data_IF_026711650747
#
_entry.id   IF_026711650747
#
_cell.length_a   1.000
_cell.length_b   1.000
_cell.length_c   1.000
_cell.angle_alpha   90.00
_cell.angle_beta   90.00
_cell.angle_gamma   90.00
#
_symmetry.space_group_name_H-M   'P 1'
#
loop_
_entity.id
_entity.type
_entity.pdbx_description
1 polymer ?
#
# COMPACT_ATOMS: atom_id res chain seq x y z
N UNK A 1 6.27 -14.96 23.29
CA UNK A 1 4.91 -15.13 22.41
C UNK A 1 4.69 -13.67 22.38
N UNK A 2 4.22 -13.59 21.16
CA UNK A 2 3.50 -12.24 21.02
C UNK A 2 1.79 -12.56 20.65
N UNK A 3 0.97 -12.07 20.83
CA UNK A 3 -0.35 -11.92 20.20
C UNK A 3 -1.12 -11.11 18.85
N UNK A 4 -0.41 -10.37 18.99
CA UNK A 4 -0.03 -9.82 17.33
C UNK A 4 1.25 -9.81 16.95
N UNK A 5 1.00 -9.46 15.52
CA UNK A 5 1.87 -9.00 14.60
C UNK A 5 1.22 -8.62 13.49
N UNK A 6 2.10 -7.13 13.14
CA UNK A 6 1.74 -6.11 12.05
C UNK A 6 3.08 -6.02 10.94
N UNK A 7 2.88 -6.64 10.31
CA UNK A 7 3.74 -6.90 8.99
C UNK A 7 3.58 -5.26 8.54
N UNK A 8 4.09 -4.48 8.52
CA UNK A 8 4.08 -3.50 8.15
C UNK A 8 5.90 -2.88 6.72
N UNK A 9 6.77 -4.05 7.02
CA UNK A 9 7.75 -3.88 5.93
C UNK A 9 8.03 -4.26 4.52
N UNK A 10 8.88 -4.12 3.91
CA UNK A 10 9.13 -4.15 2.63
C UNK A 10 9.49 -3.37 1.77
N UNK A 11 10.39 -3.86 0.54
CA UNK A 11 10.89 -3.28 -0.51
C UNK A 11 9.55 -2.28 -1.14
N UNK A 12 9.99 -1.25 -1.31
CA UNK A 12 8.71 0.07 -2.56
C UNK A 12 9.33 0.62 -3.62
N UNK A 13 8.25 0.35 -4.85
CA UNK A 13 9.06 1.22 -5.47
C UNK A 13 9.52 2.92 -5.50
N UNK A 14 10.56 3.23 -6.07
CA UNK A 14 11.03 2.53 -7.29
C UNK A 14 12.22 1.50 -7.22
N UNK A 15 12.98 1.90 -5.62
CA UNK A 15 13.75 0.90 -5.61
C UNK A 15 13.40 -0.77 -5.49
N UNK A 16 12.21 -1.17 -5.90
CA UNK A 16 11.42 -2.45 -6.02
C UNK A 16 11.49 -2.63 -7.62
N UNK A 17 11.34 -1.84 -8.78
CA UNK A 17 12.01 -2.36 -9.74
C UNK A 17 13.13 -2.50 -10.79
N UNK A 18 13.91 -1.64 -9.70
CA UNK A 18 15.23 -1.81 -10.12
C UNK A 18 16.27 -2.97 -9.33
N UNK A 19 15.61 -3.84 -8.46
CA UNK A 19 16.29 -4.57 -7.58
C UNK A 19 14.88 -6.05 -7.71
N UNK A 20 14.32 -6.71 -8.55
CA UNK A 20 13.23 -7.09 -8.60
C UNK A 20 13.15 -8.77 -7.59
N UNK A 21 14.53 -9.07 -8.04
CA UNK A 21 14.87 -10.73 -7.04
C UNK A 21 14.80 -10.22 -5.63
N UNK A 22 15.63 -8.82 -5.46
CA UNK A 22 15.47 -9.06 -3.60
C UNK A 22 14.15 -8.32 -3.28
N UNK A 23 13.55 -7.71 -4.03
CA UNK A 23 11.96 -7.34 -3.82
C UNK A 23 11.31 -8.52 -3.46
N UNK A 24 11.38 -9.31 -4.19
CA UNK A 24 10.43 -10.64 -4.27
C UNK A 24 10.95 -11.57 -2.96
N UNK A 25 12.18 -11.80 -2.85
CA UNK A 25 13.18 -12.36 -1.38
C UNK A 25 12.73 -11.27 -0.63
N UNK A 26 12.64 -10.31 0.21
CA UNK A 26 12.25 -9.49 1.06
C UNK A 26 10.61 -9.84 1.01
N UNK A 27 9.78 -9.04 0.26
CA UNK A 27 8.27 -8.76 0.22
C UNK A 27 7.70 -9.87 0.56
N UNK A 28 7.69 -11.15 -0.10
CA UNK A 28 7.43 -12.27 -0.16
C UNK A 28 8.04 -13.83 0.89
N UNK A 29 9.31 -13.12 0.77
CA UNK A 29 10.44 -14.24 2.00
C UNK A 29 10.17 -13.96 3.39
N UNK A 30 9.61 -12.22 3.60
CA UNK A 30 9.40 -11.87 4.76
C UNK A 30 8.04 -12.54 4.94
N UNK A 31 7.00 -12.86 4.45
CA UNK A 31 5.59 -12.84 4.34
C UNK A 31 5.48 -14.94 4.65
N UNK A 32 6.31 -15.25 3.93
CA UNK A 32 6.45 -17.02 4.04
C UNK A 32 6.72 -16.99 5.54
N UNK A 33 7.90 -16.26 5.75
CA UNK A 33 9.17 -16.89 6.92
C UNK A 33 8.13 -16.27 8.36
N UNK A 34 7.09 -15.00 8.36
CA UNK A 34 6.19 -14.80 9.69
C UNK A 34 5.16 -15.81 9.64
N UNK A 35 4.48 -16.20 8.17
CA UNK A 35 3.57 -17.70 8.27
C UNK A 35 4.37 -18.67 9.26
N UNK A 36 5.32 -19.25 8.61
CA UNK A 36 5.68 -20.15 9.44
C UNK A 36 6.60 -20.15 10.91
N UNK A 37 6.60 -18.53 10.95
CA UNK A 37 6.98 -19.07 12.70
C UNK A 37 5.65 -18.63 13.66
N UNK A 38 4.14 -17.56 13.02
CA UNK A 38 3.12 -18.00 13.39
C UNK A 38 2.88 -19.32 13.90
N UNK A 39 2.40 -20.42 12.89
CA UNK A 39 2.03 -21.30 12.65
C UNK A 39 3.15 -22.28 13.76
N UNK A 40 3.83 -22.01 13.99
CA UNK A 40 5.45 -22.95 14.91
C UNK A 40 4.70 -22.49 15.82
N UNK A 41 3.85 -21.76 16.74
CA UNK A 41 3.67 -21.66 17.92
C UNK A 41 2.65 -22.30 18.64
N UNK A 42 2.51 -22.43 19.75
CA UNK A 42 1.68 -23.29 20.37
C UNK A 42 0.01 -23.22 20.18
N UNK A 43 0.57 -21.59 20.38
CA UNK A 43 -0.81 -20.66 20.41
C UNK A 43 -1.14 -20.29 19.04
N UNK A 44 -0.55 -20.56 17.85
CA UNK A 44 -1.15 -20.31 16.57
C UNK A 44 -2.53 -19.88 16.50
N UNK A 45 -3.22 -20.54 16.91
CA UNK A 45 -4.76 -20.46 16.56
C UNK A 45 -5.31 -18.61 17.10
N UNK A 46 -4.63 -18.09 18.17
CA UNK A 46 -5.01 -17.07 19.12
C UNK A 46 -4.11 -15.64 18.43
N UNK A 47 -3.28 -16.11 17.37
CA UNK A 47 -2.01 -14.84 17.04
C UNK A 47 -2.79 -14.05 15.85
N UNK A 48 -2.94 -13.19 16.07
CA UNK A 48 -3.71 -12.43 15.01
C UNK A 48 -2.04 -11.33 14.17
N UNK A 49 -2.93 -11.62 12.70
CA UNK A 49 -1.73 -11.24 11.93
C UNK A 49 -2.52 -9.83 10.80
N UNK A 50 -1.80 -8.84 11.00
CA UNK A 50 -2.29 -7.41 10.09
C UNK A 50 -1.16 -7.40 9.08
N UNK A 51 -1.54 -7.48 8.06
CA UNK A 51 -0.33 -7.43 6.98
C UNK A 51 -0.83 -6.52 6.19
N UNK A 52 0.27 -4.94 5.90
CA UNK A 52 -0.12 -4.10 5.62
C UNK A 52 0.24 -4.18 3.64
N UNK A 53 -0.35 -4.80 3.04
CA UNK A 53 -1.00 -4.88 0.90
C UNK A 53 -0.55 -3.34 1.01
N UNK A 54 -1.14 -3.08 -0.28
CA UNK A 54 -1.33 -1.94 -1.34
C UNK A 54 -2.29 -1.60 -2.03
N UNK A 55 -2.42 -0.22 -2.44
CA UNK A 55 -3.63 -0.56 -3.39
C UNK A 55 -3.51 -0.17 -4.61
N UNK A 56 -2.20 -0.31 -5.02
CA UNK A 56 -1.40 -0.82 -6.21
C UNK A 56 -1.97 -2.29 -6.68
N UNK A 57 -1.95 -3.18 -6.01
CA UNK A 57 -2.39 -4.45 -6.58
C UNK A 57 -3.71 -4.52 -7.03
N UNK A 58 -4.37 -3.07 -7.10
CA UNK A 58 -5.93 -3.23 -8.14
C UNK A 58 -5.26 -2.65 -9.63
N UNK A 59 -3.95 -1.88 -9.94
CA UNK A 59 -3.73 -2.00 -11.35
C UNK A 59 -4.26 -0.68 -11.95
N UNK A 60 -4.32 -0.81 -13.20
CA UNK A 60 -4.80 1.14 -13.99
C UNK A 60 -6.05 1.16 -13.54
N UNK A 61 -6.50 2.33 -12.85
CA UNK A 61 -7.60 2.86 -12.80
C UNK A 61 -8.27 4.10 -13.06
N UNK A 62 -7.47 4.60 -14.54
CA UNK A 62 -7.82 5.55 -15.22
C UNK A 62 -9.13 5.00 -15.80
N UNK A 63 -9.15 6.51 -17.08
CA UNK A 63 -10.49 6.57 -17.19
C UNK A 63 -10.98 5.38 -17.83
N UNK A 64 -12.17 4.84 -17.97
CA UNK A 64 -13.34 5.10 -17.03
C UNK A 64 -12.73 4.60 -15.78
N UNK A 65 -12.76 5.78 -15.11
CA UNK A 65 -12.60 5.83 -13.30
C UNK A 65 -13.38 4.77 -12.43
N UNK A 66 -12.29 4.00 -12.18
CA UNK A 66 -12.44 2.52 -11.29
C UNK A 66 -12.21 2.94 -10.24
N UNK A 67 -12.74 3.43 -9.18
CA UNK A 67 -12.68 2.95 -7.80
C UNK A 67 -12.35 1.56 -7.13
N UNK A 68 -11.19 1.76 -7.08
CA UNK A 68 -11.01 0.31 -6.11
C UNK A 68 -11.19 -0.30 -5.06
N UNK A 69 -12.07 -1.47 -5.20
CA UNK A 69 -12.91 -1.88 -3.99
C UNK A 69 -12.09 -3.15 -3.66
N UNK A 70 -12.29 -3.80 -2.23
CA UNK A 70 -11.72 -5.15 -1.97
C UNK A 70 -11.92 -6.42 -3.00
N UNK A 71 -13.22 -6.74 -3.36
CA UNK A 71 -13.41 -7.69 -4.21
C UNK A 71 -13.36 -7.48 -5.65
N UNK A 72 -12.51 -6.13 -5.97
CA UNK A 72 -12.26 -6.06 -7.47
C UNK A 72 -11.02 -7.44 -7.69
N UNK A 73 -10.99 -7.44 -9.47
CA UNK A 73 -9.78 -8.49 -9.46
C UNK A 73 -8.68 -7.67 -9.47
N UNK A 74 -7.23 -8.22 -9.34
CA UNK A 74 -6.23 -7.86 -9.01
C UNK A 74 -5.68 -7.54 -10.28
N UNK A 75 -5.12 -6.68 -10.71
CA UNK A 75 -4.93 -5.73 -12.55
C UNK A 75 -3.46 -5.46 -12.13
N UNK A 76 -2.23 -6.17 -11.61
CA UNK A 76 -0.98 -5.95 -11.56
C UNK A 76 -0.30 -5.90 -12.94
N UNK A 77 0.61 -4.63 -13.50
CA UNK A 77 1.67 -5.06 -14.48
C UNK A 77 2.21 -5.78 -13.81
N UNK A 78 2.87 -6.85 -14.91
CA UNK A 78 4.01 -8.09 -14.51
C UNK A 78 5.10 -7.02 -14.38
N UNK A 79 5.58 -5.98 -14.90
CA UNK A 79 6.44 -4.94 -14.77
C UNK A 79 6.21 -4.27 -13.62
N UNK A 80 5.46 -4.54 -12.57
CA UNK A 80 5.73 -3.53 -11.38
C UNK A 80 6.06 -4.41 -10.56
N UNK A 81 7.16 -5.05 -10.26
CA UNK A 81 7.82 -5.31 -8.95
C UNK A 81 7.09 -5.52 -7.65
N UNK A 82 7.09 -4.22 -7.06
CA UNK A 82 6.39 -4.11 -6.17
C UNK A 82 5.23 -4.81 -5.86
N UNK A 83 4.10 -4.32 -6.70
CA UNK A 83 2.34 -5.00 -6.68
C UNK A 83 2.22 -6.70 -6.87
N UNK A 84 3.13 -6.95 -8.26
CA UNK A 84 3.40 -8.33 -7.72
C UNK A 84 3.66 -9.28 -6.44
N UNK A 85 5.14 -8.60 -6.22
CA UNK A 85 5.42 -9.25 -4.84
C UNK A 85 4.47 -8.74 -3.07
N UNK A 86 3.74 -7.89 -3.70
CA UNK A 86 2.50 -7.61 -2.82
C UNK A 86 1.64 -8.48 -2.87
N UNK A 87 0.96 -8.42 -4.18
CA UNK A 87 0.28 -9.75 -4.37
C UNK A 87 0.41 -11.25 -4.01
N UNK A 88 2.12 -11.34 -4.05
CA UNK A 88 2.27 -12.77 -3.90
C UNK A 88 2.10 -12.94 -2.38
N UNK A 89 2.36 -11.93 -1.90
CA UNK A 89 2.43 -11.56 -0.04
C UNK A 89 1.37 -11.93 0.56
N UNK A 90 0.16 -10.98 0.03
CA UNK A 90 -1.18 -10.75 0.79
C UNK A 90 -1.57 -12.44 0.65
N UNK A 91 -1.35 -13.12 -0.48
CA UNK A 91 -2.02 -14.31 -0.96
C UNK A 91 -1.24 -15.57 0.30
N UNK A 92 0.01 -15.42 0.40
CA UNK A 92 0.68 -16.42 1.35
C UNK A 92 -0.12 -15.98 2.72
N UNK A 93 -0.74 -14.70 3.15
CA UNK A 93 -0.70 -14.81 4.47
C UNK A 93 -2.35 -15.51 4.49
N UNK A 94 -3.06 -15.02 3.53
CA UNK A 94 -4.38 -15.72 3.21
C UNK A 94 -4.60 -17.18 3.14
N UNK A 95 -3.46 -17.50 2.58
CA UNK A 95 -3.53 -19.41 2.30
C UNK A 95 -2.58 -20.23 3.43
N UNK A 96 -1.87 -19.47 4.14
CA UNK A 96 -1.04 -20.02 5.07
C UNK A 96 -1.92 -20.89 6.26
N UNK A 97 -3.13 -21.18 6.16
CA UNK A 97 -3.68 -21.61 7.40
C UNK A 97 -4.04 -21.02 8.73
N UNK A 98 -3.26 -19.41 8.95
CA UNK A 98 -3.35 -18.63 10.10
C UNK A 98 -4.99 -18.32 10.15
N UNK A 99 -5.54 -18.69 11.33
CA UNK A 99 -6.87 -18.13 11.86
C UNK A 99 -7.51 -16.69 11.86
N UNK A 100 -6.34 -15.73 11.98
CA UNK A 100 -6.47 -14.54 12.52
C UNK A 100 -5.98 -13.76 11.36
N UNK A 101 -6.59 -13.71 10.04
CA UNK A 101 -5.35 -12.58 9.58
C UNK A 101 -6.68 -11.42 9.10
N UNK A 102 -5.64 -10.13 8.72
CA UNK A 102 -6.45 -9.30 7.80
C UNK A 102 -5.27 -8.68 7.05
N UNK A 103 -5.96 -8.15 5.98
CA UNK A 103 -5.12 -7.28 4.94
C UNK A 103 -5.64 -5.84 4.48
N UNK A 104 -4.64 -4.93 4.99
CA UNK A 104 -4.83 -3.46 4.94
C UNK A 104 -4.44 -3.34 3.49
N UNK A 105 -4.55 -3.05 2.35
CA UNK A 105 -4.44 -2.32 1.18
C UNK A 105 -4.01 -1.15 1.35
N UNK A 106 -2.81 -0.13 1.83
CA UNK A 106 -2.46 0.60 1.98
C UNK A 106 -2.77 2.49 0.80
N UNK A 107 -3.07 3.31 0.87
CA UNK A 107 -3.15 3.94 -0.18
C UNK A 107 -1.68 5.26 -0.16
N UNK A 108 -1.05 6.22 -0.87
CA UNK A 108 -0.47 6.97 -1.18
C UNK A 108 0.02 7.29 0.99
N UNK A 109 1.02 7.47 0.94
CA UNK A 109 1.59 7.82 2.07
C UNK A 109 2.50 9.09 1.96
N UNK A 110 2.18 10.39 2.70
CA UNK A 110 2.85 11.65 2.80
C UNK A 110 3.70 11.41 4.28
N UNK A 111 4.89 11.68 3.94
CA UNK A 111 5.85 11.87 4.65
C UNK A 111 6.56 13.08 4.84
N UNK A 112 7.07 13.65 5.78
CA UNK A 112 7.97 14.93 6.04
C UNK A 112 9.42 15.14 4.72
N UNK A 113 9.91 13.55 4.88
CA UNK A 113 11.11 14.08 3.51
C UNK A 113 10.73 14.09 2.12
N UNK A 114 9.55 13.98 1.82
CA UNK A 114 8.79 13.86 0.26
C UNK A 114 9.61 15.13 -0.24
N UNK A 115 9.46 16.18 0.65
CA UNK A 115 10.08 17.65 0.20
C UNK A 115 11.44 17.71 -0.03
N UNK A 116 12.25 16.60 0.29
CA UNK A 116 13.77 16.35 0.17
C UNK A 116 13.78 16.03 -0.49
N UNK A 117 13.42 14.92 -1.69
CA UNK A 117 13.37 13.96 -2.26
C UNK A 117 12.69 13.16 -3.43
N UNK A 118 12.36 14.92 -4.61
CA UNK A 118 11.68 14.34 -5.39
C UNK A 118 11.86 12.98 -6.31
N UNK A 119 10.96 12.21 -5.80
CA UNK A 119 10.81 11.06 -6.44
C UNK A 119 11.05 10.78 -8.05
N UNK A 120 11.74 9.85 -9.34
CA UNK A 120 10.69 10.11 -10.40
C UNK A 120 9.78 8.84 -10.49
N UNK A 121 9.29 8.44 -9.07
CA UNK A 121 7.85 7.60 -9.00
C UNK A 121 6.83 8.42 -9.28
N UNK A 122 7.28 9.94 -9.25
CA UNK A 122 6.01 11.40 -9.34
C UNK A 122 5.30 10.63 -11.31
N UNK A 123 6.43 10.17 -11.96
CA UNK A 123 6.27 10.21 -13.45
C UNK A 123 5.58 8.51 -13.67
N UNK A 124 5.44 7.93 -12.84
CA UNK A 124 5.24 6.60 -12.93
C UNK A 124 3.87 6.38 -12.51
N UNK A 125 2.83 8.17 -12.43
CA UNK A 125 1.31 7.90 -12.28
C UNK A 125 0.83 9.20 -13.17
N UNK A 126 -0.22 8.96 -14.09
CA UNK A 126 -0.47 9.76 -15.22
C UNK A 126 -1.11 11.06 -14.47
N UNK A 127 -0.67 12.09 -15.56
CA UNK A 127 -0.89 13.42 -14.79
C UNK A 127 -2.17 13.61 -14.27
N UNK A 128 -3.20 12.98 -14.95
CA UNK A 128 -4.59 12.93 -14.34
C UNK A 128 -4.95 11.87 -13.38
N UNK A 129 -4.74 11.03 -13.18
CA UNK A 129 -4.27 9.97 -12.20
C UNK A 129 -5.09 10.43 -10.73
N UNK A 130 -5.93 9.66 -10.47
CA UNK A 130 -6.61 10.43 -8.85
C UNK A 130 -5.71 9.37 -7.77
N UNK A 131 -5.07 9.74 -7.21
CA UNK A 131 -4.58 9.06 -5.36
C UNK A 131 -5.20 9.50 -4.64
N UNK A 132 -5.62 8.83 -3.54
CA UNK A 132 -6.53 9.72 -1.96
C UNK A 132 -5.07 9.12 -1.10
N UNK A 133 -4.57 10.20 -0.36
CA UNK A 133 -3.35 10.57 0.39
C UNK A 133 -3.89 10.24 2.06
N UNK A 134 -2.94 9.65 3.08
CA UNK A 134 -2.80 9.63 4.13
C UNK A 134 -1.52 10.29 4.91
N UNK A 135 -1.45 10.47 6.18
CA UNK A 135 -0.59 10.78 6.75
C UNK A 135 0.73 9.53 7.10
N UNK A 136 1.73 9.54 7.44
CA UNK A 136 2.40 8.38 7.98
C UNK A 136 1.79 8.32 9.74
N UNK A 137 1.79 9.89 10.45
CA UNK A 137 1.13 9.49 11.66
C UNK A 137 -0.49 8.81 11.78
N UNK A 138 -1.14 9.26 11.14
CA UNK A 138 -2.68 8.14 10.49
C UNK A 138 -2.48 7.26 10.35
N UNK A 139 -1.56 6.35 9.60
CA UNK A 139 -1.47 5.08 9.17
C UNK A 139 -1.06 4.38 10.55
N UNK A 140 0.22 4.98 11.19
CA UNK A 140 0.21 4.33 12.54
C UNK A 140 -0.41 4.69 13.21
N UNK A 141 -1.53 5.23 13.56
CA UNK A 141 -2.40 5.03 14.55
C UNK A 141 -3.52 4.14 14.36
N UNK A 142 -3.33 4.07 13.23
CA UNK A 142 -4.95 2.51 12.74
C UNK A 142 -3.89 1.66 13.39
N UNK A 143 -3.19 0.90 13.55
CA UNK A 143 -2.16 -0.20 13.59
C UNK A 143 -2.36 -0.12 15.24
N UNK A 144 -2.63 1.11 16.15
CA UNK A 144 -2.04 0.91 17.23
C UNK A 144 -3.77 0.87 17.51
N UNK A 145 -4.69 1.28 16.93
CA UNK A 145 -6.12 1.23 17.41
C UNK A 145 -6.58 -0.31 16.80
N UNK A 146 -6.25 -0.48 16.12
CA UNK A 146 -6.46 -1.77 15.95
C UNK A 146 -6.37 -3.14 16.70
N UNK A 147 -4.94 -2.67 17.39
CA UNK A 147 -4.80 -3.29 18.56
C UNK A 147 -5.49 -3.38 19.54
N UNK A 148 -5.82 -1.72 20.10
CA UNK A 148 -6.57 -1.45 21.24
C UNK A 148 -7.67 -1.96 21.04
N UNK A 149 -8.75 -1.78 20.03
CA UNK A 149 -10.38 -1.63 19.76
C UNK A 149 -9.91 -3.64 19.80
N UNK A 150 -9.91 -4.08 19.17
CA UNK A 150 -9.47 -5.59 19.26
C UNK A 150 -9.73 -6.41 20.76
N UNK A 151 -8.58 -5.35 21.70
CA UNK A 151 -8.45 -5.90 22.95
C UNK A 151 -9.59 -6.15 23.99
N UNK A 152 -10.50 -4.68 23.88
CA UNK A 152 -11.57 -4.30 24.43
C UNK A 152 -13.10 -5.22 23.47
N UNK A 153 -12.45 -5.92 22.73
CA UNK A 153 -13.34 -6.35 22.11
C UNK A 153 -14.66 -5.98 21.24
N UNK A 154 -13.90 -4.33 20.74
CA UNK A 154 -14.82 -3.60 20.17
C UNK A 154 -15.02 -4.05 18.08
N UNK A 155 -14.23 -5.00 18.03
CA UNK A 155 -13.90 -5.04 16.71
C UNK A 155 -14.84 -6.00 16.64
N UNK A 156 -16.07 -5.75 15.36
CA UNK A 156 -17.01 -7.25 14.96
C UNK A 156 -16.74 -8.47 14.71
N UNK A 157 -17.28 -9.73 14.69
CA UNK A 157 -17.07 -10.93 14.28
C UNK A 157 -16.57 -11.11 13.36
N UNK A 158 -16.78 -10.55 12.71
CA UNK A 158 -16.15 -10.29 11.06
C UNK A 158 -14.95 -9.76 10.65
N UNK A 159 -14.44 -8.60 11.56
CA UNK A 159 -13.36 -8.04 11.12
C UNK A 159 -12.09 -8.54 10.97
N UNK A 160 -12.15 -10.07 11.22
CA UNK A 160 -10.72 -10.85 10.86
C UNK A 160 -11.11 -11.71 9.40
N UNK A 161 -9.82 -11.93 8.53
CA UNK A 161 -10.20 -13.27 8.11
C UNK A 161 -10.41 -11.97 6.24
N UNK A 162 -10.14 -11.02 6.75
CA UNK A 162 -10.99 -9.31 5.10
C UNK A 162 -9.74 -8.93 4.82
N UNK A 163 -10.14 -8.32 4.03
CA UNK A 163 -9.15 -7.23 3.07
C UNK A 163 -10.05 -5.85 3.65
N UNK A 164 -9.45 -4.96 3.99
CA UNK A 164 -9.65 -3.40 3.64
C UNK A 164 -9.02 -2.44 2.55
N UNK A 165 -9.87 -1.55 2.01
CA UNK A 165 -8.56 -0.77 1.36
C UNK A 165 -8.34 0.68 2.53
N UNK A 166 -7.25 1.18 2.77
CA UNK A 166 -6.67 2.46 3.83
C UNK A 166 -6.36 3.21 3.24
N UNK A 167 -6.84 4.76 4.34
CA UNK A 167 -6.30 5.71 3.31
C UNK A 167 -7.41 7.15 3.45
N UNK A 168 -7.31 8.51 3.39
CA UNK A 168 -7.95 9.35 4.76
C UNK A 168 -9.30 10.11 4.32
N UNK A 169 -9.65 9.05 3.00
CA UNK A 169 -11.45 9.32 2.71
C UNK A 169 -11.51 10.35 1.37
N UNK A 170 -12.20 10.86 1.05
CA UNK A 170 -12.61 11.43 -0.28
C UNK A 170 -12.04 12.63 -0.03
N UNK A 171 -11.79 13.62 0.77
CA UNK A 171 -11.61 14.86 0.78
C UNK A 171 -9.98 14.75 0.43
N UNK A 172 -9.40 13.66 0.31
CA UNK A 172 -7.83 13.86 0.25
C UNK A 172 -7.56 12.87 -1.18
N UNK A 173 -8.61 13.23 -1.59
CA UNK A 173 -7.71 12.48 -3.00
C UNK A 173 -7.66 13.68 -3.90
N UNK A 174 -6.89 13.52 -4.77
CA UNK A 174 -6.40 14.59 -5.71
C UNK A 174 -5.67 13.94 -6.60
N UNK A 175 -5.71 14.72 -8.01
CA UNK A 175 -5.26 14.51 -8.98
C UNK A 175 -3.92 14.49 -9.18
N UNK A 176 -2.60 13.66 -9.91
CA UNK A 176 -1.54 13.86 -9.82
C UNK A 176 -0.85 15.53 -10.02
N UNK A 177 -1.61 15.95 -10.83
CA UNK A 177 -1.29 17.16 -11.25
C UNK A 177 -1.33 18.41 -9.91
N UNK A 178 -2.51 17.64 -9.65
CA UNK A 178 -2.87 19.20 -7.95
C UNK A 178 -1.59 18.51 -7.39
N UNK A 179 -1.65 17.06 -6.88
CA UNK A 179 -0.43 17.04 -6.25
C UNK A 179 0.71 17.91 -6.32
N UNK A 180 1.42 17.48 -7.37
CA UNK A 180 2.32 17.97 -8.24
C UNK A 180 3.13 19.66 -7.66
N UNK A 181 1.34 20.41 -8.19
CA UNK A 181 0.68 21.81 -7.45
C UNK A 181 1.26 22.41 -6.58
N UNK A 182 0.85 21.40 -5.65
CA UNK A 182 0.60 21.54 -4.08
C UNK A 182 2.00 21.77 -3.81
N UNK A 183 2.89 20.44 -3.88
CA UNK A 183 4.45 20.02 -3.74
C UNK A 183 5.21 20.97 -4.31
N UNK A 184 5.20 21.17 -5.57
CA UNK A 184 6.19 22.23 -6.50
C UNK A 184 6.04 24.05 -5.69
N UNK A 185 4.84 24.09 -5.04
CA UNK A 185 4.22 25.39 -4.66
C UNK A 185 5.22 25.62 -3.19
N UNK A 186 4.89 24.68 -2.48
CA UNK A 186 5.04 24.34 -0.45
C UNK A 186 7.03 24.60 -0.46
N UNK A 187 7.75 23.71 -2.16
CA UNK A 187 9.44 24.45 -2.61
C UNK A 187 9.36 25.89 -2.89
N UNK A 188 8.18 26.51 -3.03
CA UNK A 188 8.25 27.82 -4.21
C UNK A 188 8.95 28.05 -5.35
N UNK A 189 8.34 26.81 -5.91
CA UNK A 189 9.55 26.22 -7.63
C UNK A 189 7.39 26.61 -8.51
N UNK A 190 8.06 27.12 -9.26
CA UNK A 190 6.71 27.03 -10.63
C UNK A 190 6.09 25.47 -10.61
N UNK A 191 4.69 25.67 -11.60
CA UNK A 191 4.28 24.59 -11.43
C UNK A 191 4.43 23.52 -12.28
N UNK A 192 3.92 22.49 -12.72
CA UNK A 192 4.29 21.29 -13.22
C UNK A 192 4.54 21.52 -14.82
N UNK A 193 3.78 22.55 -15.23
CA UNK A 193 3.28 22.77 -16.64
C UNK A 193 4.57 23.60 -17.28
N UNK A 194 5.74 24.18 -16.37
CA UNK A 194 6.50 24.94 -16.33
C UNK A 194 8.01 23.79 -16.23
N UNK A 195 8.13 23.01 -15.07
CA UNK A 195 8.97 22.47 -15.36
C UNK A 195 9.24 20.95 -15.44
N UNK A 196 8.15 20.52 -16.03
CA UNK A 196 8.30 19.12 -16.30
C UNK A 196 7.56 18.80 -18.01
N UNK A 197 8.35 18.12 -18.96
CA UNK A 197 7.83 17.50 -20.01
C UNK A 197 6.45 17.03 -19.78
N UNK A 198 4.93 17.16 -20.43
CA UNK A 198 4.20 16.29 -20.32
C UNK A 198 4.43 14.16 -20.67
N UNK A 199 5.37 14.35 -21.72
CA UNK A 199 5.81 12.87 -22.52
C UNK A 199 6.74 12.43 -21.24
N UNK A 200 6.69 12.89 -20.29
CA UNK A 200 7.70 11.88 -18.90
C UNK A 200 6.70 11.42 -18.40
N UNK A 201 5.17 11.58 -18.12
CA UNK A 201 4.05 11.14 -17.58
C UNK A 201 3.62 9.59 -18.23
N UNK A 202 3.60 8.74 -17.31
CA UNK A 202 3.00 7.45 -18.22
C UNK A 202 1.65 7.86 -18.70
N UNK A 203 0.88 7.24 -19.68
CA UNK A 203 -0.53 7.40 -20.20
C UNK A 203 -1.25 6.57 -19.19
N UNK A 204 -0.79 5.45 -18.83
CA UNK A 204 -1.42 4.58 -18.15
C UNK A 204 -0.88 4.08 -16.89
N UNK A 205 -1.73 3.81 -15.72
CA UNK A 205 -1.25 3.63 -14.39
C UNK A 205 -0.01 2.28 -14.16
N UNK A 206 0.79 2.40 -13.98
CA UNK A 206 2.14 1.48 -13.97
C UNK A 206 1.65 0.96 -12.70
N UNK A 207 1.90 1.36 -11.28
CA UNK A 207 0.86 1.24 -10.17
C UNK A 207 -0.78 1.52 -10.01
N UNK A 208 -1.05 0.28 -9.43
CA UNK A 208 -2.77 0.63 -9.37
C UNK A 208 -2.96 1.72 -8.00
N UNK A 209 -3.62 2.58 -8.65
CA UNK A 209 -4.13 3.87 -7.88
C UNK A 209 -5.21 3.94 -8.06
#
# INVERSE_FOLDING_TARGET
GCDYVLHVGGMVSPAADWKPYRTQKTNIGAAENICKAVLAQPNADDIKVCYIGTVAETGDRNYPIHWGRCGDPLKVSIYDHYAVSKCVAERTFVESGIKNWVVMRQSGILYPNILKNMDPIMFHVPINGVLEWCTVEDSGRLMCNLVLEDEKGNLGSDFWNHFYNIGSGKEYRISNYEFEQLLLGTLGLAGPEKLFDANWFILKNFHGQ
#
